data_IF_840395359381
#
_entry.id   IF_840395359381
#
_cell.length_a   1.000
_cell.length_b   1.000
_cell.length_c   1.000
_cell.angle_alpha   90.00
_cell.angle_beta   90.00
_cell.angle_gamma   90.00
#
_symmetry.space_group_name_H-M   'P 1'
#
loop_
_entity.id
_entity.type
_entity.pdbx_description
1 polymer ?
#
# COMPACT_ATOMS: atom_id res chain seq x y z
N UNK A 1 11.80 1.65 -8.30
CA UNK A 1 10.73 0.65 -7.46
C UNK A 1 9.35 0.81 -7.96
N UNK A 2 8.49 -0.45 -7.78
CA UNK A 2 7.35 0.13 -7.97
C UNK A 2 5.79 -0.34 -6.69
N UNK A 3 5.16 0.22 -7.10
CA UNK A 3 4.08 0.22 -6.02
C UNK A 3 3.33 -0.35 -6.71
N UNK A 4 1.94 -1.14 -5.87
CA UNK A 4 0.57 -1.73 -5.87
C UNK A 4 0.11 -0.94 -4.68
N UNK A 5 -1.54 0.31 -5.26
CA UNK A 5 -1.64 0.20 -3.81
C UNK A 5 -2.96 0.92 -3.99
N UNK A 6 -3.83 2.01 -3.36
CA UNK A 6 -5.01 2.74 -3.22
C UNK A 6 -4.83 4.16 -3.25
N UNK A 7 -5.86 5.03 -3.16
CA UNK A 7 -6.19 6.24 -3.36
C UNK A 7 -4.70 7.18 -2.48
N UNK A 8 -4.07 6.46 -1.45
CA UNK A 8 -3.24 6.93 -0.88
C UNK A 8 -2.07 6.76 -1.41
N UNK A 9 -1.74 5.82 -2.52
CA UNK A 9 -0.59 5.60 -3.18
C UNK A 9 -0.62 5.91 -4.59
N UNK A 10 -1.58 6.18 -5.27
CA UNK A 10 -1.98 6.72 -6.60
C UNK A 10 -1.55 8.38 -6.43
N UNK A 11 -2.53 8.85 -5.66
CA UNK A 11 -2.61 10.46 -4.99
C UNK A 11 -4.31 10.51 -5.16
N UNK A 12 -4.90 11.39 -4.32
CA UNK A 12 -6.19 11.47 -4.09
C UNK A 12 -6.12 13.39 -3.75
N UNK A 13 -7.52 13.71 -3.61
CA UNK A 13 -8.07 15.57 -3.41
C UNK A 13 -6.66 15.76 -4.56
N UNK A 14 -6.44 16.95 -3.50
CA UNK A 14 -5.21 17.91 -3.96
C UNK A 14 -3.99 18.20 -4.16
N UNK A 15 -3.66 16.13 -4.04
CA UNK A 15 -1.89 15.59 -4.23
C UNK A 15 -2.00 14.78 -5.47
N UNK A 16 -0.82 15.36 -6.44
CA UNK A 16 -0.76 14.97 -7.49
C UNK A 16 -0.30 13.59 -7.69
N UNK A 17 -0.08 12.60 -8.37
CA UNK A 17 0.53 11.37 -8.33
C UNK A 17 2.35 11.43 -7.96
N UNK A 18 2.85 13.10 -8.51
CA UNK A 18 4.36 12.97 -8.13
C UNK A 18 4.71 13.43 -6.62
N UNK A 19 3.62 13.92 -6.05
CA UNK A 19 3.93 13.99 -4.79
C UNK A 19 3.13 13.50 -3.58
N UNK A 20 3.03 11.76 -3.61
CA UNK A 20 2.33 11.06 -2.77
C UNK A 20 3.23 10.30 -2.72
N UNK A 21 2.97 9.86 -1.15
CA UNK A 21 4.32 9.32 -0.48
C UNK A 21 4.94 8.07 -0.97
N UNK A 22 4.61 7.30 -1.73
CA UNK A 22 5.12 6.66 -3.05
C UNK A 22 6.28 7.22 -3.97
N UNK A 23 5.71 8.38 -4.23
CA UNK A 23 6.68 9.11 -5.38
C UNK A 23 8.03 9.64 -4.52
N UNK A 24 7.56 10.70 -3.27
CA UNK A 24 8.25 10.82 -2.27
C UNK A 24 9.22 9.84 -1.57
N UNK A 25 8.80 8.45 -1.35
CA UNK A 25 9.76 7.72 -0.97
C UNK A 25 10.67 7.28 -1.79
N UNK A 26 9.99 7.22 -2.44
CA UNK A 26 11.33 6.65 -3.76
C UNK A 26 12.16 8.06 -4.49
N UNK A 27 11.90 9.39 -4.71
CA UNK A 27 12.46 10.13 -4.36
C UNK A 27 13.37 10.39 -3.05
N UNK A 28 13.32 10.18 -2.03
CA UNK A 28 14.25 9.99 -0.69
C UNK A 28 15.31 8.74 -0.71
N UNK A 29 14.65 8.06 -1.48
CA UNK A 29 15.20 6.50 -1.44
C UNK A 29 16.66 6.79 -2.57
N UNK A 30 16.58 7.34 -3.87
CA UNK A 30 17.03 8.15 -4.88
C UNK A 30 16.83 7.26 -6.27
N UNK A 31 15.33 6.69 -6.24
CA UNK A 31 14.48 5.57 -7.54
C UNK A 31 13.59 6.55 -8.19
N UNK A 32 13.21 5.74 -8.76
CA UNK A 32 12.20 5.98 -9.97
C UNK A 32 10.91 5.45 -9.54
N UNK A 33 10.05 6.42 -9.30
CA UNK A 33 8.72 5.01 -8.87
C UNK A 33 7.87 4.72 -9.91
N UNK A 34 7.11 3.23 -10.13
CA UNK A 34 6.09 3.50 -10.75
C UNK A 34 5.50 2.64 -10.33
N UNK A 35 3.97 3.44 -10.42
CA UNK A 35 2.52 3.06 -9.50
C UNK A 35 1.56 2.52 -9.89
N UNK A 36 0.86 1.45 -9.39
CA UNK A 36 -0.60 0.36 -9.60
C UNK A 36 -1.46 0.78 -9.11
N UNK A 37 -2.77 0.37 -9.29
CA UNK A 37 -3.63 0.72 -8.77
C UNK A 37 -4.93 1.80 -8.73
N UNK A 38 -5.76 2.27 -7.98
CA UNK A 38 -6.58 3.17 -7.76
C UNK A 38 -7.43 3.68 -6.76
N UNK A 39 -7.71 4.78 -6.28
CA UNK A 39 -8.86 4.97 -5.53
C UNK A 39 -9.52 3.89 -5.49
N UNK A 40 -10.00 3.64 -3.93
CA UNK A 40 -11.19 2.68 -3.49
C UNK A 40 -10.33 1.26 -4.02
N UNK A 41 -9.53 0.99 -4.49
CA UNK A 41 -8.71 -0.43 -4.32
C UNK A 41 -8.37 -1.12 -3.44
N UNK A 42 -7.99 -2.26 -3.61
CA UNK A 42 -7.55 -3.33 -2.12
C UNK A 42 -7.38 -4.91 -2.59
N UNK A 43 -7.22 -5.61 -1.84
CA UNK A 43 -7.04 -6.72 -1.99
C UNK A 43 -8.16 -7.62 -2.63
N UNK A 44 -9.44 -7.19 -1.59
CA UNK A 44 -10.53 -7.93 -2.31
C UNK A 44 -11.48 -6.04 -3.11
N UNK A 45 -11.47 -5.03 -2.54
CA UNK A 45 -11.91 -4.06 -2.94
C UNK A 45 -11.45 -3.84 -4.51
N UNK A 46 -12.39 -3.56 -5.29
CA UNK A 46 -12.55 -3.59 -6.59
C UNK A 46 -11.79 -1.84 -6.65
N UNK A 47 -12.21 -0.80 -6.34
CA UNK A 47 -12.66 0.36 -6.63
C UNK A 47 -13.26 1.19 -7.69
N UNK A 48 -13.01 2.04 -8.22
CA UNK A 48 -13.94 2.66 -9.29
C UNK A 48 -13.56 2.36 -10.40
N UNK A 49 -12.42 1.53 -10.85
CA UNK A 49 -11.46 1.01 -11.60
C UNK A 49 -12.27 -0.48 -11.83
N UNK A 50 -12.98 -1.29 -10.88
CA UNK A 50 -13.35 -2.51 -11.25
C UNK A 50 -11.76 -3.75 -10.83
N UNK A 51 -10.99 -3.51 -10.64
CA UNK A 51 -9.97 -3.77 -10.43
C UNK A 51 -9.27 -4.03 -8.89
N UNK A 52 -8.70 -5.41 -8.71
CA UNK A 52 -8.33 -5.78 -7.05
C UNK A 52 -7.11 -5.21 -7.70
N UNK A 53 -6.04 -5.13 -6.02
CA UNK A 53 -4.11 -5.27 -5.92
C UNK A 53 -3.81 -6.33 -7.30
N UNK A 54 -4.17 -7.55 -6.80
CA UNK A 54 -3.89 -8.48 -7.97
C UNK A 54 -4.38 -8.10 -9.23
N UNK A 55 -4.81 -7.87 -9.87
CA UNK A 55 -5.34 -7.55 -10.83
C UNK A 55 -4.68 -6.30 -11.75
N UNK A 56 -4.58 -5.36 -10.56
CA UNK A 56 -3.23 -4.30 -10.75
C UNK A 56 -1.90 -4.16 -11.42
N UNK A 57 -1.66 -5.61 -10.56
CA UNK A 57 -0.11 -6.08 -10.87
C UNK A 57 -0.39 -6.46 -11.79
N UNK A 58 -1.22 -7.49 -12.10
CA UNK A 58 -1.26 -8.02 -13.73
C UNK A 58 -1.04 -7.35 -14.50
N UNK A 59 -2.10 -6.21 -14.74
CA UNK A 59 -2.05 -5.51 -15.84
C UNK A 59 -1.56 -4.15 -16.02
N UNK A 60 -0.97 -4.00 -15.15
CA UNK A 60 -0.12 -2.64 -14.88
C UNK A 60 1.69 -2.55 -14.60
N UNK A 61 1.53 -3.65 -14.76
CA UNK A 61 3.12 -4.24 -13.30
C UNK A 61 3.72 -5.27 -14.29
N UNK A 62 2.95 -6.28 -14.25
CA UNK A 62 3.41 -7.67 -14.68
C UNK A 62 4.07 -7.65 -16.17
N UNK A 63 3.63 -6.41 -16.93
CA UNK A 63 4.78 -7.11 -18.27
C UNK A 63 6.13 -5.97 -18.35
N UNK A 64 6.40 -5.73 -17.32
CA UNK A 64 7.51 -4.63 -17.17
C UNK A 64 8.70 -5.67 -16.49
N UNK A 65 9.94 -5.24 -16.93
CA UNK A 65 11.39 -5.81 -16.41
C UNK A 65 10.79 -5.95 -14.58
N UNK A 66 11.08 -6.72 -13.95
CA UNK A 66 11.34 -7.41 -12.66
C UNK A 66 11.78 -5.79 -12.10
N UNK A 67 11.33 -5.22 -10.70
CA UNK A 67 11.98 -4.32 -9.97
C UNK A 67 12.81 -5.07 -9.12
N UNK A 68 14.04 -4.35 -8.71
CA UNK A 68 14.60 -4.49 -7.43
C UNK A 68 13.84 -4.52 -5.75
N UNK A 69 12.53 -3.50 -5.94
CA UNK A 69 11.55 -3.29 -5.04
C UNK A 69 10.32 -3.64 -5.58
N UNK A 70 9.21 -4.06 -4.56
CA UNK A 70 7.99 -4.45 -4.87
C UNK A 70 7.47 -3.84 -3.66
N UNK A 71 6.33 -2.68 -3.78
CA UNK A 71 5.55 -2.03 -2.19
C UNK A 71 4.59 -2.51 -2.63
N UNK A 72 3.68 -3.15 -1.95
CA UNK A 72 2.56 -3.25 -1.81
C UNK A 72 2.09 -2.72 -0.44
N UNK A 73 0.79 -1.81 -0.82
CA UNK A 73 0.49 -0.84 0.31
C UNK A 73 -1.09 -0.40 0.26
N UNK A 74 -2.02 -1.22 1.24
CA UNK A 74 -2.98 -1.00 1.40
C UNK A 74 -3.23 -1.75 2.92
N UNK A 75 -5.15 -2.25 2.37
CA UNK A 75 -5.89 -2.60 3.12
C UNK A 75 -7.09 -1.82 3.77
N UNK A 76 -6.78 -0.24 3.66
CA UNK A 76 -8.04 0.39 4.28
C UNK A 76 -9.48 0.42 3.79
N UNK A 77 -9.36 0.34 2.11
CA UNK A 77 -10.53 -0.40 1.65
C UNK A 77 -11.35 -1.54 2.06
N UNK A 78 -10.45 -2.43 2.50
CA UNK A 78 -10.57 -3.94 2.75
C UNK A 78 -11.85 -4.14 3.66
N UNK A 79 -11.44 -3.33 4.47
CA UNK A 79 -12.38 -3.20 6.24
C UNK A 79 -14.29 -3.83 6.07
N UNK A 80 -15.16 -4.03 4.56
CA UNK A 80 -15.79 -4.73 4.63
C UNK A 80 -15.86 -6.42 4.58
N UNK A 81 -15.06 -6.41 4.08
CA UNK A 81 -14.50 -7.99 3.87
C UNK A 81 -14.23 -8.82 5.37
N UNK A 82 -14.36 -10.46 4.78
CA UNK A 82 -13.83 -11.23 6.06
C UNK A 82 -12.33 -11.27 6.31
N UNK A 83 -11.89 -11.07 7.25
CA UNK A 83 -10.53 -11.00 7.35
C UNK A 83 -10.04 -12.17 6.59
N UNK A 84 -10.50 -13.46 7.16
CA UNK A 84 -9.64 -14.38 6.16
C UNK A 84 -9.56 -14.68 4.67
N UNK A 85 -10.62 -13.96 4.27
CA UNK A 85 -10.90 -13.46 2.57
C UNK A 85 -9.42 -12.70 2.02
N UNK A 86 -9.57 -11.27 2.95
CA UNK A 86 -8.38 -10.48 2.99
C UNK A 86 -6.90 -11.43 2.49
N UNK A 87 -6.54 -12.20 4.12
CA UNK A 87 -5.42 -12.79 4.24
C UNK A 87 -5.10 -13.39 3.01
N UNK A 88 -6.07 -14.59 2.24
CA UNK A 88 -6.04 -15.09 1.34
C UNK A 88 -5.98 -14.39 0.26
N UNK A 89 -6.49 -13.15 -0.10
CA UNK A 89 -5.93 -12.52 -1.44
C UNK A 89 -4.70 -11.70 -1.19
N UNK A 90 -4.41 -11.47 0.09
CA UNK A 90 -3.13 -10.96 -0.16
C UNK A 90 -1.75 -12.58 -0.27
N UNK A 91 -2.17 -13.58 0.51
CA UNK A 91 -0.97 -14.46 -0.12
C UNK A 91 -1.57 -15.21 -1.55
N UNK A 92 -2.37 -15.19 -1.83
CA UNK A 92 -2.37 -15.34 -3.44
C UNK A 92 -1.40 -13.72 -4.26
N UNK A 93 -1.51 -13.04 -3.80
CA UNK A 93 -0.88 -11.56 -4.39
C UNK A 93 0.57 -11.59 -4.45
N UNK A 94 0.58 -12.52 -3.53
CA UNK A 94 2.34 -12.36 -2.83
C UNK A 94 2.84 -13.49 -3.50
N UNK A 95 2.38 -14.90 -4.11
CA UNK A 95 2.47 -16.24 -4.70
C UNK A 95 2.64 -15.51 -6.24
N UNK A 96 1.48 -14.52 -6.85
CA UNK A 96 1.40 -14.29 -7.97
C UNK A 96 3.24 -13.50 -8.18
N UNK A 97 3.26 -12.21 -7.36
CA UNK A 97 4.73 -11.66 -7.55
C UNK A 97 5.83 -13.02 -7.77
N UNK A 98 5.88 -13.38 -6.57
CA UNK A 98 7.17 -14.63 -6.56
C UNK A 98 7.03 -15.21 -7.73
N UNK A 99 6.69 -15.92 -8.31
CA UNK A 99 6.14 -16.82 -9.55
C UNK A 99 6.63 -15.52 -10.34
N UNK A 100 6.11 -14.32 -10.66
CA UNK A 100 6.49 -14.07 -12.07
C UNK A 100 7.80 -12.91 -11.88
N UNK A 101 8.05 -12.75 -10.72
CA UNK A 101 9.45 -11.61 -10.11
C UNK A 101 10.02 -12.53 -9.08
N UNK A 102 10.91 -14.10 -8.91
CA UNK A 102 11.61 -14.31 -7.96
C UNK A 102 12.68 -14.17 -7.36
N UNK A 103 13.39 -12.39 -7.84
CA UNK A 103 14.50 -11.97 -7.30
C UNK A 103 13.97 -10.63 -6.84
N UNK A 104 12.70 -10.76 -7.09
CA UNK A 104 11.88 -8.95 -6.28
C UNK A 104 11.97 -9.18 -4.76
N UNK A 105 12.75 -7.91 -4.36
CA UNK A 105 12.25 -8.26 -3.33
C UNK A 105 10.89 -7.17 -2.80
N UNK A 106 10.03 -8.24 -1.96
CA UNK A 106 8.90 -7.39 -1.72
C UNK A 106 8.69 -7.24 -0.10
N UNK A 107 8.21 -5.80 -0.27
CA UNK A 107 7.80 -5.68 1.31
C UNK A 107 5.87 -5.61 1.11
N UNK A 108 5.82 -5.67 1.92
CA UNK A 108 4.00 -5.32 2.92
C UNK A 108 4.54 -4.09 3.77
N UNK A 109 3.32 -3.41 3.12
CA UNK A 109 2.72 -1.54 4.03
C UNK A 109 1.13 -2.38 4.72
N UNK A 110 1.32 -1.85 5.58
CA UNK A 110 -0.80 -2.49 6.44
C UNK A 110 -1.34 -0.89 5.73
N UNK A 111 -2.66 -1.03 6.06
CA UNK A 111 -3.46 0.55 5.95
C UNK A 111 -2.93 1.01 6.92
N UNK A 112 -3.16 2.58 6.01
CA UNK A 112 -2.90 3.93 6.41
C UNK A 112 -4.30 4.14 6.95
N UNK A 113 -3.39 5.04 8.61
CA UNK A 113 -4.77 5.28 9.25
C UNK A 113 -4.34 6.67 9.85
N UNK A 114 -4.62 7.95 9.82
CA UNK A 114 -4.08 8.91 10.29
C UNK A 114 -4.87 9.81 11.52
N UNK A 115 -5.85 9.41 11.34
CA UNK A 115 -6.61 9.47 12.65
C UNK A 115 -6.82 8.50 13.03
N UNK A 116 -8.69 8.08 14.39
CA UNK A 116 -8.67 6.85 15.02
C UNK A 116 -8.73 6.19 14.16
N UNK A 117 -8.50 5.11 14.20
CA UNK A 117 -8.95 3.61 13.16
C UNK A 117 -9.86 2.70 14.11
N UNK A 118 -10.76 2.76 13.14
CA UNK A 118 -12.13 1.39 13.92
C UNK A 118 -11.62 -0.32 14.14
N UNK A 119 -12.07 -0.51 14.81
CA UNK A 119 -11.51 -2.19 15.76
C UNK A 119 -10.99 -3.17 14.14
N UNK A 120 -12.16 -2.88 13.12
CA UNK A 120 -11.71 -3.37 11.75
C UNK A 120 -10.41 -2.99 11.32
N UNK A 121 -10.46 -2.48 10.92
CA UNK A 121 -8.85 -2.20 10.85
C UNK A 121 -7.88 -2.61 11.29
N UNK A 122 -7.73 -2.65 12.50
CA UNK A 122 -6.91 -3.60 13.51
C UNK A 122 -6.69 -5.29 12.45
N UNK A 123 -7.65 -5.58 12.55
CA UNK A 123 -7.87 -7.01 12.46
C UNK A 123 -7.69 -7.40 11.27
N UNK A 124 -8.24 -6.12 10.20
CA UNK A 124 -7.53 -6.38 8.39
C UNK A 124 -5.83 -6.00 8.62
N UNK A 125 -5.27 -5.78 9.52
CA UNK A 125 -4.11 -5.44 9.68
C UNK A 125 -3.11 -6.44 10.19
N UNK A 126 -4.05 -6.95 11.40
CA UNK A 126 -3.42 -8.46 11.42
C UNK A 126 -3.38 -9.18 11.17
N UNK A 127 -4.22 -9.69 9.88
CA UNK A 127 -4.56 -10.34 8.74
C UNK A 127 -3.45 -10.21 7.87
N UNK A 128 -3.19 -9.60 7.36
CA UNK A 128 -2.06 -8.44 6.05
C UNK A 128 -0.98 -9.17 6.82
N UNK A 129 -0.42 -8.96 8.53
CA UNK A 129 0.92 -9.02 8.87
C UNK A 129 1.07 -10.62 9.32
N UNK A 130 0.00 -11.33 8.99
CA UNK A 130 0.14 -12.90 9.14
C UNK A 130 0.09 -13.26 7.61
N UNK A 131 -0.48 -12.66 6.95
CA UNK A 131 -0.17 -13.57 5.12
C UNK A 131 1.25 -13.00 4.92
N UNK A 132 1.66 -11.69 4.96
CA UNK A 132 3.21 -11.34 4.92
C UNK A 132 3.65 -12.53 5.95
N UNK A 133 4.11 -12.42 6.96
CA UNK A 133 4.85 -12.96 8.27
C UNK A 133 4.67 -14.61 7.52
N UNK A 134 3.53 -15.31 6.95
CA UNK A 134 3.77 -16.56 6.44
C UNK A 134 4.51 -17.07 4.93
N UNK A 135 4.54 -16.35 4.41
CA UNK A 135 5.20 -15.92 2.97
C UNK A 135 6.36 -15.37 2.86
N UNK A 136 7.29 -14.79 4.93
CA UNK A 136 8.66 -14.31 4.51
C UNK A 136 8.56 -13.27 4.38
N UNK A 137 7.76 -12.44 4.34
CA UNK A 137 7.63 -10.70 3.71
C UNK A 137 7.86 -9.87 4.54
N UNK A 138 8.90 -8.78 4.59
CA UNK A 138 8.55 -7.43 5.44
C UNK A 138 7.69 -6.96 5.81
N UNK A 139 6.85 -6.72 6.68
CA UNK A 139 5.27 -5.99 7.12
C UNK A 139 5.57 -4.40 7.79
N UNK A 140 5.21 -3.38 7.38
CA UNK A 140 5.29 -2.09 8.11
C UNK A 140 4.22 -1.58 8.58
N UNK A 141 4.69 -1.43 9.45
CA UNK A 141 2.89 -1.21 10.32
C UNK A 141 2.81 0.60 10.63
N UNK A 142 2.19 1.13 9.36
CA UNK A 142 1.62 3.04 9.82
C UNK A 142 0.70 2.97 10.72
N UNK A 143 0.15 2.08 11.32
CA UNK A 143 -1.07 2.09 12.46
C UNK A 143 -0.17 2.25 13.91
N UNK A 144 0.75 1.90 14.17
CA UNK A 144 1.54 2.16 15.11
C UNK A 144 2.38 3.38 15.16
N UNK A 145 2.08 4.12 14.41
CA UNK A 145 2.46 5.38 14.22
C UNK A 145 1.22 6.38 14.47
N UNK A 146 1.60 7.71 15.80
CA UNK A 146 1.19 8.62 15.87
C UNK A 146 1.37 10.11 14.45
N UNK A 147 0.54 10.01 13.81
CA UNK A 147 0.10 11.21 12.92
C UNK A 147 -0.49 12.48 13.15
N UNK A 148 -0.17 13.94 12.93
CA UNK A 148 -0.05 14.56 13.48
C UNK A 148 -1.87 15.28 12.93
N UNK A 149 -2.95 16.19 13.48
CA UNK A 149 -3.95 16.33 12.64
C UNK A 149 -3.23 17.25 11.22
N UNK A 150 -2.48 17.77 10.94
CA UNK A 150 -2.25 18.64 9.92
C UNK A 150 -1.98 17.55 8.78
N UNK A 151 -1.75 16.06 9.14
CA UNK A 151 -1.25 15.21 8.12
C UNK A 151 -2.95 14.89 7.48
N UNK A 152 -3.72 14.94 7.71
CA UNK A 152 -4.94 14.38 7.54
C UNK A 152 -6.22 15.52 6.70
N UNK A 153 -6.55 15.54 5.57
CA UNK A 153 -7.28 16.35 4.81
C UNK A 153 -8.92 16.71 5.68
N UNK A 154 -9.75 17.69 5.54
CA UNK A 154 -10.76 17.45 5.98
C UNK A 154 -12.22 16.37 5.78
N UNK A 155 -11.72 15.68 5.00
CA UNK A 155 -12.34 14.73 4.83
C UNK A 155 -11.93 13.26 5.84
N UNK A 156 -11.40 13.55 6.79
CA UNK A 156 -11.11 12.51 7.84
C UNK A 156 -10.35 11.48 7.37
N UNK A 157 -9.95 11.01 6.26
CA UNK A 157 -9.38 9.80 5.81
C UNK A 157 -7.78 10.51 4.98
N UNK A 158 -8.01 10.80 3.62
CA UNK A 158 -6.47 11.00 2.73
C UNK A 158 -5.60 12.05 3.32
N UNK A 159 -4.48 11.84 3.23
CA UNK A 159 -3.63 12.66 3.63
C UNK A 159 -3.34 14.08 3.01
N UNK A 160 -3.19 15.11 3.36
CA UNK A 160 -2.40 16.43 2.95
C UNK A 160 -1.37 16.16 2.43
N UNK A 161 -0.59 17.12 1.74
CA UNK A 161 0.75 16.72 1.16
C UNK A 161 2.01 16.74 2.12
N UNK A 162 1.66 17.68 3.47
CA UNK A 162 2.73 17.17 4.50
C UNK A 162 2.17 15.92 5.16
N UNK A 163 1.37 15.43 5.39
CA UNK A 163 0.78 14.01 5.24
C UNK A 163 1.42 12.72 4.37
N UNK A 164 2.07 12.87 3.16
CA UNK A 164 2.00 12.18 2.00
C UNK A 164 3.90 12.11 2.82
N UNK A 165 4.22 13.66 2.75
CA UNK A 165 5.72 13.50 3.26
C UNK A 165 6.72 12.97 4.24
N UNK A 166 5.34 12.87 5.71
CA UNK A 166 5.04 12.02 7.03
C UNK A 166 5.36 10.69 6.78
N UNK A 167 4.25 10.21 5.86
CA UNK A 167 4.76 9.00 5.36
C UNK A 167 5.58 8.58 4.47
N UNK A 168 5.97 9.45 3.92
CA UNK A 168 7.28 8.82 2.78
C UNK A 168 8.63 9.14 3.59
N UNK A 169 9.01 9.59 4.82
CA UNK A 169 10.08 10.02 5.36
C UNK A 169 9.94 8.82 6.41
N UNK A 170 8.82 8.15 7.12
CA UNK A 170 8.95 6.69 7.92
C UNK A 170 9.03 5.75 6.90
N UNK A 171 8.34 5.35 5.76
CA UNK A 171 8.67 4.13 5.12
C UNK A 171 9.93 4.19 4.19
N UNK A 172 10.16 5.52 4.19
CA UNK A 172 11.93 5.31 3.43
C UNK A 172 13.04 4.99 4.60
N UNK A 173 12.82 5.56 6.01
CA UNK A 173 13.54 4.79 6.83
C UNK A 173 13.25 2.96 7.34
N UNK A 174 12.02 2.55 7.06
CA UNK A 174 11.69 1.26 7.30
C UNK A 174 12.46 0.60 6.13
N UNK A 175 12.90 0.97 5.26
CA UNK A 175 13.10 0.47 3.66
C UNK A 175 14.63 0.63 3.92
N UNK A 176 15.67 1.50 4.66
CA UNK A 176 17.17 1.81 4.08
C UNK A 176 17.64 0.81 5.32
#
# INVERSE_FOLDING_TARGET
MMFVGDSFTVGSGPVPSWQTYASETARLLGWQPVIAGAGGTGFLSKGRVGRTFQRSFEVELAWRPAPDLLVISGGHNDRRWSTTRVRQAAERLLTEVRAHWPGTRVVMVGPIWLGGAPPKAYEVRDALAKAAGGEGVPFYDPMRQRWPAEAILPDGVHPTQAGHERIATWLAAELS
#
